data_IF_256321219053
#
_entry.id   IF_256321219053
#
_cell.length_a   1.000
_cell.length_b   1.000
_cell.length_c   1.000
_cell.angle_alpha   90.00
_cell.angle_beta   90.00
_cell.angle_gamma   90.00
#
_symmetry.space_group_name_H-M   'P 1'
#
loop_
_entity.id
_entity.type
_entity.pdbx_description
1 polymer ?
#
# COMPACT_ATOMS: atom_id res chain seq x y z
N UNK A 1 -6.22 -15.66 -8.35
CA UNK A 1 -4.47 -15.73 -8.44
C UNK A 1 -3.64 -16.14 -7.42
N UNK A 2 -3.07 -16.85 -7.69
CA UNK A 2 -2.18 -17.75 -6.75
C UNK A 2 -0.93 -16.83 -6.20
N UNK A 3 -0.39 -16.13 -5.48
CA UNK A 3 0.97 -15.57 -5.75
C UNK A 3 1.78 -16.37 -4.94
N UNK A 4 2.93 -16.05 -5.20
CA UNK A 4 4.32 -17.00 -4.28
C UNK A 4 4.41 -16.03 -3.07
N UNK A 5 4.93 -16.74 -2.00
CA UNK A 5 5.20 -15.97 -0.36
C UNK A 5 6.51 -16.63 -0.26
N UNK A 6 7.16 -15.73 1.13
CA UNK A 6 8.14 -16.43 1.53
C UNK A 6 7.93 -17.66 1.76
N UNK A 7 9.32 -18.02 2.26
CA UNK A 7 8.82 -19.64 2.89
C UNK A 7 8.91 -19.12 4.16
N UNK A 8 7.96 -20.26 4.83
CA UNK A 8 6.99 -19.98 6.27
C UNK A 8 6.39 -19.23 6.64
N UNK A 9 5.87 -18.18 5.45
CA UNK A 9 4.67 -17.34 5.42
C UNK A 9 3.61 -18.49 4.54
N UNK A 10 2.54 -18.50 5.55
CA UNK A 10 1.15 -18.73 4.98
C UNK A 10 -0.22 -18.08 4.71
N UNK A 11 -0.26 -18.09 3.81
CA UNK A 11 -1.78 -17.19 3.16
C UNK A 11 -3.20 -17.63 4.26
N UNK A 12 -3.36 -16.44 5.56
CA UNK A 12 -4.64 -16.91 6.02
C UNK A 12 -5.74 -16.66 5.73
N UNK A 13 -6.48 -17.26 5.64
CA UNK A 13 -7.99 -16.60 5.30
C UNK A 13 -8.71 -15.32 5.81
N UNK A 14 -7.91 -14.95 7.12
CA UNK A 14 -8.45 -13.79 7.48
C UNK A 14 -8.09 -12.37 6.33
N UNK A 15 -6.37 -12.78 6.22
CA UNK A 15 -6.06 -11.57 5.02
C UNK A 15 -6.86 -11.81 3.92
N UNK A 16 -7.03 -12.83 3.48
CA UNK A 16 -7.63 -13.18 2.67
C UNK A 16 -8.84 -12.05 2.16
N UNK A 17 -9.91 -12.04 3.33
CA UNK A 17 -10.97 -11.54 3.63
C UNK A 17 -10.66 -10.34 3.62
N UNK A 18 -9.79 -9.82 4.43
CA UNK A 18 -9.36 -8.41 5.06
C UNK A 18 -9.13 -7.50 3.02
N UNK A 19 -8.07 -8.34 2.23
CA UNK A 19 -8.05 -7.91 0.93
C UNK A 19 -9.16 -7.45 0.35
N UNK A 20 -10.32 -8.68 0.28
CA UNK A 20 -11.24 -8.26 -0.53
C UNK A 20 -12.10 -7.04 -0.09
N UNK A 21 -12.41 -7.17 0.94
CA UNK A 21 -13.08 -5.88 1.67
C UNK A 21 -12.63 -4.48 1.04
N UNK A 22 -11.43 -4.43 1.09
CA UNK A 22 -10.39 -3.29 0.89
C UNK A 22 -10.48 -2.90 -0.78
N UNK A 23 -10.50 -4.02 -1.34
CA UNK A 23 -10.97 -4.09 -2.80
C UNK A 23 -12.28 -3.76 -3.26
N UNK A 24 -13.34 -4.55 -2.54
CA UNK A 24 -14.93 -3.96 -2.40
C UNK A 24 -15.10 -2.29 -2.78
N UNK A 25 -14.29 -2.24 -1.92
CA UNK A 25 -14.52 -0.44 -1.04
C UNK A 25 -14.00 0.46 -2.27
N UNK A 26 -12.27 -0.17 -2.46
CA UNK A 26 -11.52 0.58 -3.76
C UNK A 26 -11.93 0.55 -5.08
N UNK A 27 -12.99 -0.59 -5.70
CA UNK A 27 -13.19 -0.90 -6.78
C UNK A 27 -13.50 0.51 -7.95
N UNK A 28 -14.02 1.49 -7.50
CA UNK A 28 -14.48 2.31 -8.51
C UNK A 28 -13.71 3.71 -8.53
N UNK A 29 -12.20 3.28 -7.56
CA UNK A 29 -11.16 4.14 -7.54
C UNK A 29 -10.05 3.59 -8.44
N UNK A 30 -10.08 2.58 -8.90
CA UNK A 30 -8.67 1.68 -8.87
C UNK A 30 -8.09 1.88 -10.59
N UNK A 31 -9.39 2.18 -11.71
CA UNK A 31 -9.03 2.04 -13.12
C UNK A 31 -8.33 3.02 -13.39
N UNK A 32 -7.36 3.30 -14.09
CA UNK A 32 -6.69 4.06 -14.18
C UNK A 32 -5.81 4.66 -13.66
N UNK A 33 -6.04 4.16 -11.90
CA UNK A 33 -5.30 4.79 -10.96
C UNK A 33 -3.92 4.64 -10.92
N UNK A 34 -2.96 5.30 -10.43
CA UNK A 34 -1.46 5.20 -10.10
C UNK A 34 -1.24 4.99 -8.62
N UNK A 35 -0.56 3.65 -8.22
CA UNK A 35 -1.16 3.44 -6.81
C UNK A 35 1.09 2.97 -6.43
N UNK A 36 0.54 3.63 -4.97
CA UNK A 36 1.75 3.16 -4.18
C UNK A 36 1.65 2.39 -3.02
N UNK A 37 2.28 1.33 -3.31
CA UNK A 37 2.33 0.00 -2.23
C UNK A 37 3.69 0.11 -1.34
N UNK A 38 3.74 0.83 -0.13
CA UNK A 38 4.48 0.69 0.48
C UNK A 38 4.28 -0.58 1.97
N UNK A 39 5.86 -0.61 2.51
CA UNK A 39 5.50 -2.00 2.71
C UNK A 39 4.67 -3.05 1.98
N UNK A 40 5.22 -3.19 0.93
CA UNK A 40 5.03 -4.46 -0.14
C UNK A 40 4.85 -5.76 -0.24
N UNK A 41 5.70 -6.25 0.86
CA UNK A 41 6.03 -7.81 1.22
C UNK A 41 6.12 -8.48 -0.19
N UNK A 42 5.16 -9.03 -0.32
CA UNK A 42 5.07 -9.90 -1.69
C UNK A 42 4.21 -9.62 -3.11
N UNK A 43 3.64 -8.19 -2.82
CA UNK A 43 3.18 -7.39 -3.60
C UNK A 43 1.69 -7.52 -3.43
N UNK A 44 1.61 -8.16 -2.99
CA UNK A 44 -0.38 -8.55 -3.03
C UNK A 44 -1.46 -7.56 -3.65
N UNK A 45 -0.87 -6.23 -2.63
CA UNK A 45 -2.01 -5.76 -2.82
C UNK A 45 -1.97 -4.80 -4.54
N UNK A 46 -0.75 -4.75 -4.78
CA UNK A 46 -0.55 -3.70 -6.03
C UNK A 46 -0.95 -4.70 -7.00
N UNK A 47 -0.41 -5.68 -6.89
CA UNK A 47 -0.99 -6.82 -8.17
C UNK A 47 -2.50 -7.14 -8.44
N UNK A 48 -2.85 -6.94 -7.23
CA UNK A 48 -4.20 -6.82 -7.12
C UNK A 48 -4.85 -5.75 -7.69
N UNK A 49 -4.37 -4.58 -7.47
CA UNK A 49 -4.64 -3.15 -8.20
C UNK A 49 -4.39 -2.98 -9.67
N UNK A 50 -3.38 -3.73 -10.15
CA UNK A 50 -3.22 -3.93 -11.63
C UNK A 50 -3.60 -4.65 -12.34
N UNK A 51 -4.11 -5.40 -11.17
CA UNK A 51 -5.02 -6.50 -12.12
C UNK A 51 -6.81 -5.92 -12.48
N UNK A 52 -7.44 -5.12 -11.39
CA UNK A 52 -8.75 -4.31 -11.45
C UNK A 52 -8.23 -3.10 -12.73
N UNK A 53 -7.47 -2.88 -12.89
CA UNK A 53 -6.76 -1.69 -13.82
C UNK A 53 -6.56 -0.72 -13.80
N UNK A 54 -5.26 -0.21 -12.64
CA UNK A 54 -4.71 0.28 -12.38
C UNK A 54 -3.73 0.72 -13.34
N UNK A 55 -2.88 1.62 -13.82
CA UNK A 55 -1.85 2.02 -14.77
C UNK A 55 -0.87 1.76 -14.73
N UNK A 56 -0.66 1.75 -13.26
CA UNK A 56 1.28 1.95 -12.63
C UNK A 56 1.24 1.64 -11.58
N UNK A 57 1.87 0.96 -10.97
CA UNK A 57 2.18 0.22 -9.33
C UNK A 57 3.35 0.48 -9.41
N UNK A 58 4.07 1.40 -7.97
CA UNK A 58 5.33 1.41 -7.89
C UNK A 58 5.19 0.54 -6.18
N UNK A 59 6.00 -0.40 -6.11
CA UNK A 59 6.09 -1.16 -5.47
C UNK A 59 7.46 -0.94 -4.09
N UNK A 60 7.33 -0.57 -2.51
CA UNK A 60 8.72 -0.17 -2.22
C UNK A 60 8.55 -1.12 -0.88
N UNK A 61 9.76 -1.81 -0.59
CA UNK A 61 10.22 -3.20 0.39
C UNK A 61 11.16 -3.23 0.29
N UNK A 62 11.76 -3.23 1.74
CA UNK A 62 13.50 -3.55 2.49
C UNK A 62 14.01 -4.58 2.01
N UNK A 63 12.96 -5.98 2.24
CA UNK A 63 14.05 -7.28 2.23
C UNK A 63 14.09 -7.81 0.40
N UNK A 64 15.15 -7.76 0.83
CA UNK A 64 15.55 -8.31 -0.83
C UNK A 64 15.08 -9.98 -1.40
N UNK A 65 14.65 -10.59 -0.52
CA UNK A 65 14.06 -12.14 -0.67
C UNK A 65 12.48 -11.81 -1.46
N UNK A 66 11.68 -10.54 -0.48
CA UNK A 66 10.19 -9.95 -0.95
C UNK A 66 10.27 -9.52 -2.15
N UNK A 67 11.51 -8.60 -2.70
CA UNK A 67 11.70 -7.91 -3.37
C UNK A 67 11.83 -8.84 -4.61
N UNK A 68 12.58 -9.93 -4.67
CA UNK A 68 12.94 -10.83 -5.95
C UNK A 68 11.70 -11.92 -5.73
N UNK A 69 10.87 -12.08 -4.83
CA UNK A 69 9.16 -12.34 -5.10
C UNK A 69 8.21 -11.87 -5.58
N UNK A 70 8.72 -10.16 -5.80
CA UNK A 70 7.60 -9.26 -5.78
C UNK A 70 8.07 -9.57 -7.52
N UNK A 71 9.44 -9.59 -7.93
CA UNK A 71 9.41 -9.51 -9.08
C UNK A 71 9.26 -10.83 -10.08
N UNK A 72 9.05 -12.15 -9.20
CA UNK A 72 8.67 -12.93 -10.37
C UNK A 72 6.92 -13.28 -10.19
N UNK A 73 6.29 -12.53 -8.85
CA UNK A 73 4.87 -12.28 -9.02
C UNK A 73 4.42 -11.50 -10.15
N UNK A 74 4.81 -10.17 -10.22
CA UNK A 74 4.56 -9.40 -11.74
C UNK A 74 4.69 -9.96 -12.68
N UNK A 75 6.30 -11.04 -12.82
CA UNK A 75 6.32 -11.74 -14.23
C UNK A 75 5.45 -13.00 -14.49
N UNK A 76 5.31 -13.43 -13.53
CA UNK A 76 3.81 -14.45 -13.47
C UNK A 76 2.41 -14.04 -14.27
N UNK A 77 2.47 -12.67 -13.10
CA UNK A 77 0.77 -12.14 -13.83
C UNK A 77 0.75 -11.03 -14.97
N UNK A 78 2.09 -11.11 -15.49
CA UNK A 78 2.20 -10.98 -16.82
C UNK A 78 1.99 -8.75 -16.36
N UNK A 79 2.33 -8.37 -15.71
CA UNK A 79 2.64 -6.71 -14.89
C UNK A 79 4.42 -6.34 -14.90
N UNK A 80 5.17 -7.52 -15.16
CA UNK A 80 5.83 -6.38 -15.34
C UNK A 80 6.38 -5.25 -15.94
N UNK A 81 5.56 -4.73 -17.40
CA UNK A 81 5.73 -3.32 -17.78
C UNK A 81 4.93 -2.37 -16.85
N UNK A 82 3.79 -2.51 -15.67
CA UNK A 82 3.19 -1.71 -14.90
C UNK A 82 3.86 -1.73 -13.40
N UNK A 83 4.64 -2.84 -13.30
CA UNK A 83 4.91 -2.98 -11.34
C UNK A 83 6.48 -2.09 -11.85
N UNK A 84 6.66 -1.25 -10.80
CA UNK A 84 8.07 -0.96 -10.70
C UNK A 84 8.53 -1.57 -9.05
N UNK A 85 9.65 -1.69 -8.75
CA UNK A 85 9.84 -2.25 -7.54
C UNK A 85 11.18 -1.36 -6.86
N UNK A 86 10.97 -1.21 -5.74
CA UNK A 86 12.10 -0.39 -4.83
C UNK A 86 12.17 -0.89 -4.01
N UNK A 87 13.78 -1.84 -4.16
CA UNK A 87 13.86 -2.48 -2.90
C UNK A 87 14.99 -1.36 -2.20
N UNK A 88 14.12 -0.59 -1.12
CA UNK A 88 14.99 0.02 -0.38
C UNK A 88 13.65 0.03 0.97
N UNK A 89 14.39 1.51 1.94
CA UNK A 89 13.25 1.57 2.82
C UNK A 89 12.47 2.85 2.52
N UNK A 90 11.12 2.14 2.94
CA UNK A 90 10.12 3.30 2.84
C UNK A 90 10.37 4.81 3.06
N UNK A 91 10.82 5.35 4.62
CA UNK A 91 11.25 6.86 3.82
C UNK A 91 12.34 7.32 3.41
N UNK A 92 13.55 6.27 3.03
CA UNK A 92 14.11 6.69 1.88
C UNK A 92 14.24 6.74 0.66
N UNK A 93 12.59 6.29 0.25
CA UNK A 93 12.10 6.34 -1.08
C UNK A 93 11.34 7.26 -1.04
N UNK A 94 10.42 7.92 0.13
CA UNK A 94 9.40 8.69 0.19
C UNK A 94 9.91 10.29 -0.07
N UNK A 95 11.57 9.89 0.90
CA UNK A 95 12.28 11.41 0.77
C UNK A 95 12.80 11.50 -0.56
N UNK A 96 12.89 10.58 -1.44
CA UNK A 96 13.55 10.70 -2.52
C UNK A 96 12.73 10.70 -3.89
N UNK A 97 11.17 10.18 -4.04
CA UNK A 97 9.97 10.11 -4.72
C UNK A 97 9.88 12.09 -4.27
N UNK A 98 9.45 12.15 -3.75
CA UNK A 98 9.10 13.97 -3.25
C UNK A 98 9.70 15.13 -3.95
N UNK A 99 11.26 14.63 -4.42
CA UNK A 99 11.77 15.70 -5.39
C UNK A 99 11.64 15.43 -7.10
N UNK A 100 10.40 14.22 -7.25
CA UNK A 100 10.63 14.18 -8.88
C UNK A 100 9.23 14.23 -9.17
N UNK A 101 8.10 15.06 -8.40
CA UNK A 101 7.34 15.23 -8.54
C UNK A 101 6.55 14.38 -9.16
N UNK A 102 6.17 13.64 -8.44
CA UNK A 102 5.39 12.07 -8.43
C UNK A 102 4.04 11.77 -7.66
N UNK A 103 2.84 11.99 -8.26
CA UNK A 103 1.54 11.93 -7.30
C UNK A 103 1.32 10.34 -7.36
N UNK A 104 0.29 9.73 -6.26
CA UNK A 104 -0.66 8.84 -6.67
C UNK A 104 -1.87 9.10 -5.92
N UNK A 105 -2.75 8.38 -6.54
CA UNK A 105 -4.10 8.19 -6.73
C UNK A 105 -4.60 7.51 -5.39
N UNK A 106 -3.56 6.09 -5.10
CA UNK A 106 -3.85 5.33 -4.14
C UNK A 106 -2.40 4.73 -3.18
N UNK A 107 -2.80 4.93 -2.43
CA UNK A 107 -1.57 4.56 -1.41
C UNK A 107 -1.42 3.13 -0.17
N UNK A 108 -1.05 2.37 -0.36
CA UNK A 108 -1.49 1.47 0.43
C UNK A 108 -0.15 1.46 1.40
N UNK A 109 -0.60 1.42 2.84
CA UNK A 109 0.24 1.00 3.66
C UNK A 109 0.24 0.19 4.75
N UNK A 110 0.96 -1.34 5.14
CA UNK A 110 0.82 -2.01 6.01
C UNK A 110 2.21 -1.97 6.82
N UNK A 111 2.59 -1.26 7.75
CA UNK A 111 3.33 -0.80 8.24
C UNK A 111 4.22 -2.05 9.55
N UNK A 112 5.03 -2.86 9.94
CA UNK A 112 5.12 -3.33 10.62
C UNK A 112 4.26 -2.86 12.30
N UNK A 113 3.91 -4.07 12.85
CA UNK A 113 3.53 -3.53 14.26
C UNK A 113 4.71 -3.37 15.08
N UNK A 114 4.51 -2.02 15.76
CA UNK A 114 5.68 -1.05 16.88
C UNK A 114 5.88 0.17 15.94
N UNK A 115 7.01 0.92 17.09
CA UNK A 115 7.81 1.56 16.63
C UNK A 115 7.17 2.92 15.45
N UNK A 116 6.33 3.43 15.71
CA UNK A 116 5.02 4.54 15.59
C UNK A 116 5.28 4.58 13.71
N UNK A 117 5.79 3.83 13.15
CA UNK A 117 6.06 3.54 11.37
C UNK A 117 4.69 4.60 10.78
N UNK A 118 3.56 4.21 11.66
CA UNK A 118 2.35 4.85 10.93
C UNK A 118 2.58 6.40 11.00
N UNK A 119 3.01 7.05 11.84
CA UNK A 119 2.73 8.67 12.34
C UNK A 119 4.00 9.04 11.32
N UNK A 120 5.02 8.33 11.19
CA UNK A 120 6.20 8.26 10.37
C UNK A 120 5.47 8.70 8.87
N UNK A 121 5.25 7.95 8.39
CA UNK A 121 5.08 7.69 7.53
C UNK A 121 3.72 8.08 6.51
N UNK A 122 2.91 8.54 7.13
CA UNK A 122 2.33 9.93 7.28
C UNK A 122 2.42 11.30 6.89
N UNK A 123 3.28 11.21 8.02
CA UNK A 123 4.20 12.61 7.92
C UNK A 123 4.78 12.65 7.13
N UNK A 124 6.39 11.65 6.28
CA UNK A 124 6.37 11.59 5.42
C UNK A 124 5.69 11.58 3.92
N UNK A 125 4.38 11.27 3.81
CA UNK A 125 3.54 11.12 2.65
C UNK A 125 2.82 12.78 2.36
N UNK A 126 2.93 13.56 3.49
CA UNK A 126 2.46 14.68 3.91
C UNK A 126 3.61 15.70 3.56
N UNK A 127 4.39 15.74 3.86
CA UNK A 127 5.98 16.42 3.40
C UNK A 127 6.39 16.48 2.10
N UNK A 128 6.07 15.68 1.63
CA UNK A 128 6.54 14.96 0.17
C UNK A 128 6.03 15.49 -0.80
N UNK A 129 4.30 15.73 -0.67
CA UNK A 129 3.47 16.21 -1.43
C UNK A 129 3.32 15.03 -2.55
N UNK A 130 3.33 13.92 -2.22
CA UNK A 130 2.92 12.11 -3.17
C UNK A 130 1.51 12.22 -3.20
N UNK A 131 0.45 13.24 -2.80
CA UNK A 131 -0.91 12.33 -2.73
C UNK A 131 -1.91 13.28 -3.79
N UNK A 132 -2.19 12.61 -5.04
CA UNK A 132 -3.26 13.22 -5.46
C UNK A 132 -4.14 14.24 -4.73
N UNK A 133 -4.82 14.70 -5.07
CA UNK A 133 -6.04 15.74 -4.38
C UNK A 133 -7.10 14.31 -4.87
N UNK A 134 -7.70 14.07 -3.62
CA UNK A 134 -8.79 13.05 -3.35
C UNK A 134 -7.86 12.05 -3.64
N UNK A 135 -6.88 11.51 -3.65
CA UNK A 135 -6.09 10.93 -3.39
C UNK A 135 -6.52 9.70 -1.82
N UNK A 136 -6.35 8.79 -2.00
CA UNK A 136 -6.81 7.35 -0.74
C UNK A 136 -5.45 7.13 -0.40
N UNK A 137 -5.23 6.90 1.13
CA UNK A 137 -4.54 6.36 2.05
C UNK A 137 -5.70 5.09 2.04
N UNK A 138 -4.78 3.93 1.82
CA UNK A 138 -5.41 2.81 2.59
C UNK A 138 -4.28 2.32 3.93
N UNK A 139 -4.52 2.18 5.11
CA UNK A 139 -3.52 2.08 6.18
C UNK A 139 -4.40 0.30 7.02
N UNK A 140 -3.38 -0.23 6.54
CA UNK A 140 -3.69 -1.34 7.86
C UNK A 140 -2.76 -1.47 8.65
N UNK A 141 -3.68 -1.89 9.68
CA UNK A 141 -3.09 -1.29 11.61
C UNK A 141 -3.37 -2.75 12.37
N UNK A 142 -2.77 -3.06 13.55
CA UNK A 142 -3.59 -3.35 14.54
C UNK A 142 -4.26 -2.37 15.22
N UNK A 143 -5.22 -3.68 16.03
CA UNK A 143 -6.26 -2.54 16.83
C UNK A 143 -5.95 -2.14 17.75
N UNK A 144 -4.63 -1.77 18.09
CA UNK A 144 -3.89 -1.48 19.45
C UNK A 144 -2.75 -0.02 18.53
N UNK A 145 -3.13 0.14 17.64
CA UNK A 145 -2.68 1.32 17.26
C UNK A 145 -3.73 2.26 16.73
N UNK A 146 -3.10 3.39 16.61
CA UNK A 146 -4.33 4.52 16.57
C UNK A 146 -3.58 5.08 15.41
N UNK A 147 -4.62 5.26 14.67
CA UNK A 147 -4.19 6.24 13.03
C UNK A 147 -5.10 7.77 13.07
N UNK A 148 -4.76 8.41 13.80
CA UNK A 148 -5.44 10.03 13.59
C UNK A 148 -6.59 10.16 12.49
N UNK A 149 -7.37 11.35 13.13
CA UNK A 149 -8.67 11.14 12.33
C UNK A 149 -8.79 12.39 11.13
N UNK A 150 -7.48 13.29 11.59
CA UNK A 150 -6.65 14.16 10.64
C UNK A 150 -5.46 13.94 11.07
N UNK A 151 -4.96 14.25 9.64
CA UNK A 151 -3.39 14.22 9.43
C UNK A 151 -2.82 15.14 8.05
N UNK A 152 -2.95 16.26 8.54
CA UNK A 152 -2.48 17.58 7.12
C UNK A 152 -3.57 17.56 6.60
N UNK A 153 -3.90 17.33 5.21
CA UNK A 153 -4.57 17.62 4.36
C UNK A 153 -5.48 16.29 4.13
N UNK A 154 -4.63 14.99 5.05
CA UNK A 154 -5.31 14.07 5.01
C UNK A 154 -6.68 14.02 6.30
N UNK A 155 -7.65 13.41 5.81
CA UNK A 155 -8.96 13.01 6.70
C UNK A 155 -8.95 11.58 6.62
N UNK A 156 -9.48 11.18 7.82
CA UNK A 156 -10.16 9.84 7.94
C UNK A 156 -11.28 9.76 7.58
N UNK A 157 -11.90 8.84 6.84
CA UNK A 157 -13.28 8.88 6.55
C UNK A 157 -13.82 7.80 6.38
N UNK A 158 -12.73 6.78 6.78
CA UNK A 158 -13.80 5.02 7.28
C UNK A 158 -13.06 4.31 7.86
N UNK A 159 -13.28 3.56 8.90
CA UNK A 159 -12.21 2.03 9.71
C UNK A 159 -13.51 1.01 9.43
N UNK A 160 -12.80 0.41 9.21
CA UNK A 160 -13.26 -1.54 9.23
C UNK A 160 -12.18 -2.12 10.20
N UNK A 161 -12.87 -2.77 11.10
CA UNK A 161 -12.33 -4.27 11.70
C UNK A 161 -12.88 -5.36 11.33
N UNK A 162 -11.32 -6.50 11.25
CA UNK A 162 -11.80 -7.70 11.16
C UNK A 162 -10.29 -8.27 12.03
N UNK A 163 -11.04 -9.00 13.19
CA UNK A 163 -10.31 -9.14 14.59
C UNK A 163 -9.42 -8.02 15.47
N UNK A 164 -8.17 -8.31 15.22
CA UNK A 164 -7.14 -7.98 15.51
C UNK A 164 -6.60 -6.72 14.63
N UNK A 165 -6.83 -7.06 13.04
CA UNK A 165 -6.85 -6.31 12.43
C UNK A 165 -7.68 -5.09 12.25
N UNK A 166 -7.31 -4.12 12.10
CA UNK A 166 -7.88 -2.68 11.35
C UNK A 166 -7.59 -1.98 10.16
N UNK A 167 -8.58 -1.65 9.45
CA UNK A 167 -8.10 -0.52 7.79
C UNK A 167 -8.82 0.58 8.00
N UNK A 168 -7.74 1.50 7.72
CA UNK A 168 -8.52 2.80 8.05
C UNK A 168 -8.13 3.77 6.51
N UNK A 169 -9.39 4.48 6.31
CA UNK A 169 -8.98 5.30 4.82
C UNK A 169 -8.82 6.53 4.72
N UNK A 170 -8.43 7.00 4.30
CA UNK A 170 -7.68 8.28 4.57
C UNK A 170 -8.07 8.89 3.49
N UNK A 171 -8.87 10.20 3.02
CA UNK A 171 -8.38 10.96 1.68
C UNK A 171 -8.18 12.41 1.83
N UNK A 172 -7.20 13.06 0.78
CA UNK A 172 -6.79 14.17 0.75
C UNK A 172 -7.80 15.25 0.27
N UNK A 173 -8.38 15.96 0.90
CA UNK A 173 -9.86 16.93 0.64
C UNK A 173 -8.73 17.90 -0.12
#
# INVERSE_FOLDING_TARGET
>A
MKLKTPKGLNTRPTVDNVKESVFNILNPYIPGSRVLDLFSGTGSLAIEALSRGAELAYLVEENRNCCSIIRENLAQTKFLDKGVVYCRKVSSFLKEIGKKDVKFDIIFMDPPYCCNFIQETLQLLVENDIINDKGIVVCEHHKNETVPESFGSLKKVKGKSYGDTRVSFLVKG
#
